data_IF_559406291625
#
_entry.id   IF_559406291625
#
_cell.length_a   1.000
_cell.length_b   1.000
_cell.length_c   1.000
_cell.angle_alpha   90.00
_cell.angle_beta   90.00
_cell.angle_gamma   90.00
#
_symmetry.space_group_name_H-M   'P 1'
#
loop_
_entity.id
_entity.type
_entity.pdbx_description
1 polymer ?
#
# COMPACT_ATOMS: atom_id res chain seq x y z
N UNK A 1 8.79 16.73 -7.90
CA UNK A 1 8.19 15.35 -8.39
C UNK A 1 7.54 14.81 -7.04
N UNK A 2 6.27 15.34 -7.27
CA UNK A 2 4.95 14.84 -5.66
C UNK A 2 5.20 13.15 -5.93
N UNK A 3 5.08 12.61 -4.72
CA UNK A 3 4.91 11.23 -4.67
C UNK A 3 3.10 11.31 -4.31
N UNK A 4 2.46 10.02 -4.29
CA UNK A 4 1.10 9.68 -3.51
C UNK A 4 1.73 8.68 -2.57
N UNK A 5 1.58 9.15 -1.08
CA UNK A 5 1.86 8.55 -0.35
C UNK A 5 0.38 8.12 0.86
N UNK A 6 0.02 6.68 0.74
CA UNK A 6 -1.03 6.15 0.86
C UNK A 6 -0.95 5.43 2.29
N UNK A 7 -1.59 6.40 3.24
CA UNK A 7 -1.22 6.18 4.72
C UNK A 7 -2.72 5.75 5.52
N UNK A 8 -2.31 5.27 7.23
CA UNK A 8 -3.29 5.16 7.66
C UNK A 8 -2.81 6.18 9.27
N UNK A 9 -3.04 7.70 9.43
CA UNK A 9 -2.32 8.34 10.76
C UNK A 9 -1.94 7.42 11.32
N UNK A 10 -3.27 6.84 12.39
CA UNK A 10 -2.53 5.89 13.43
C UNK A 10 -1.74 4.96 13.29
N UNK A 11 -1.22 4.63 12.25
CA UNK A 11 -0.31 3.56 11.73
C UNK A 11 1.32 3.67 12.04
N UNK A 12 1.82 3.25 13.29
CA UNK A 12 3.18 3.84 13.85
C UNK A 12 4.84 3.69 12.25
N UNK A 13 3.95 2.79 11.45
CA UNK A 13 5.04 2.61 10.10
C UNK A 13 4.32 3.44 9.52
N UNK A 14 3.36 4.08 9.15
CA UNK A 14 2.76 5.19 8.04
C UNK A 14 3.64 6.71 8.86
N UNK A 15 3.61 6.67 10.34
CA UNK A 15 3.93 8.06 10.71
C UNK A 15 5.71 7.79 10.46
N UNK A 16 6.54 6.59 10.50
CA UNK A 16 8.17 6.42 10.53
C UNK A 16 7.93 6.62 8.69
N UNK A 17 7.42 6.17 7.94
CA UNK A 17 7.76 6.67 6.37
C UNK A 17 7.60 8.08 6.36
N UNK A 18 6.08 8.51 6.85
CA UNK A 18 5.99 10.07 6.78
C UNK A 18 7.27 10.93 7.01
N UNK A 19 7.56 10.38 8.38
CA UNK A 19 8.76 11.39 9.07
C UNK A 19 10.04 11.47 8.09
N UNK A 20 10.33 9.75 7.41
CA UNK A 20 11.35 9.65 6.79
C UNK A 20 11.10 10.44 5.72
N UNK A 21 9.80 10.90 4.73
CA UNK A 21 9.97 11.61 3.80
C UNK A 21 10.68 12.88 4.01
N UNK A 22 10.30 13.37 4.79
CA UNK A 22 9.83 14.82 5.85
C UNK A 22 10.98 15.06 6.18
N UNK A 23 11.61 14.48 6.22
CA UNK A 23 13.49 14.81 7.00
C UNK A 23 14.23 14.54 5.37
N UNK A 24 14.30 13.73 4.38
CA UNK A 24 14.64 14.31 3.53
C UNK A 24 13.93 15.19 2.36
N UNK A 25 13.36 15.67 2.46
CA UNK A 25 12.54 16.97 1.81
C UNK A 25 11.61 16.35 0.34
N UNK A 26 11.37 15.52 0.89
CA UNK A 26 10.84 14.18 -0.48
C UNK A 26 9.32 15.14 -0.43
N UNK A 27 8.33 16.22 -1.53
CA UNK A 27 7.04 16.01 -1.11
C UNK A 27 6.26 14.98 -1.76
N UNK A 28 5.46 14.68 -0.97
CA UNK A 28 4.57 14.16 -1.23
C UNK A 28 2.88 14.21 -0.64
N UNK A 29 2.18 13.86 -1.64
CA UNK A 29 0.54 13.94 -1.58
C UNK A 29 0.25 12.90 -0.42
N UNK A 30 -0.95 13.00 0.66
CA UNK A 30 -1.21 12.49 2.04
C UNK A 30 -2.49 11.52 1.51
N UNK A 31 -2.73 10.84 1.61
CA UNK A 31 -4.50 10.20 1.03
C UNK A 31 -4.28 9.02 2.30
N UNK A 32 -5.74 9.34 2.93
CA UNK A 32 -5.93 8.46 3.97
C UNK A 32 -6.83 7.35 3.81
N UNK A 33 -6.17 6.21 3.46
CA UNK A 33 -6.76 4.80 2.99
C UNK A 33 -8.01 4.48 3.31
N UNK A 34 -8.50 4.85 4.53
CA UNK A 34 -10.21 4.79 5.39
C UNK A 34 -11.30 5.68 5.05
N UNK A 35 -10.46 6.59 4.84
CA UNK A 35 -11.77 7.43 3.90
C UNK A 35 -11.71 8.22 2.33
N UNK A 36 -10.44 7.16 2.05
CA UNK A 36 -10.49 7.34 0.50
C UNK A 36 -10.32 6.11 0.00
N UNK A 37 -10.30 5.32 0.18
CA UNK A 37 -10.06 3.78 0.11
C UNK A 37 -9.69 3.65 -1.59
N UNK A 38 -8.35 2.63 -1.96
CA UNK A 38 -8.09 2.70 -3.17
C UNK A 38 -9.40 1.80 -4.37
N UNK A 39 -9.33 2.47 -4.97
CA UNK A 39 -10.21 1.63 -6.63
C UNK A 39 -9.74 0.57 -6.71
N UNK A 40 -10.22 -0.72 -7.54
CA UNK A 40 -10.02 -1.94 -8.03
C UNK A 40 -9.21 -1.19 -9.34
N UNK A 41 -9.01 -0.65 -10.01
CA UNK A 41 -8.56 0.10 -10.93
C UNK A 41 -6.91 0.75 -10.64
N UNK A 42 -6.81 1.47 -9.71
CA UNK A 42 -5.67 2.33 -9.02
C UNK A 42 -4.80 0.69 -8.72
N UNK A 43 -5.75 -0.29 -7.59
CA UNK A 43 -5.01 -1.23 -7.04
C UNK A 43 -4.21 -1.85 -7.88
N UNK A 44 -4.97 -2.21 -9.44
CA UNK A 44 -4.12 -3.10 -10.61
C UNK A 44 -3.14 -2.42 -11.26
N UNK A 45 -3.33 -1.28 -11.44
CA UNK A 45 -1.87 -0.28 -11.93
C UNK A 45 -0.78 -0.39 -11.26
N UNK A 46 -1.38 0.02 -9.99
CA UNK A 46 -0.42 -0.38 -8.57
C UNK A 46 0.42 -1.70 -8.76
N UNK A 47 -0.24 -2.60 -8.82
CA UNK A 47 -0.05 -4.39 -8.86
C UNK A 47 0.65 -4.04 -9.87
N UNK A 48 0.81 -3.94 -10.92
CA UNK A 48 1.19 -4.24 -12.10
C UNK A 48 2.75 -3.33 -12.15
N UNK A 49 2.58 -1.82 -11.45
CA UNK A 49 3.93 -1.35 -11.40
C UNK A 49 4.68 -1.71 -10.36
N UNK A 50 4.25 -2.50 -9.74
CA UNK A 50 4.75 -2.86 -7.94
C UNK A 50 5.74 -4.05 -8.38
N UNK A 51 5.44 -4.89 -9.76
CA UNK A 51 6.01 -5.87 -9.81
C UNK A 51 6.61 -7.00 -8.95
N UNK A 52 5.57 -6.93 -7.53
CA UNK A 52 5.50 -7.88 -6.58
C UNK A 52 3.66 -8.67 -6.76
N UNK A 53 3.81 -10.01 -5.83
CA UNK A 53 2.45 -10.66 -5.52
C UNK A 53 1.19 -9.73 -5.21
N UNK A 54 0.27 -10.16 -6.50
CA UNK A 54 -0.72 -8.92 -5.36
C UNK A 54 -0.76 -9.32 -3.82
N UNK A 55 -0.86 -10.85 -3.39
CA UNK A 55 -1.21 -10.84 -1.73
C UNK A 55 -0.12 -9.61 -0.81
N UNK A 56 1.02 -9.43 -1.21
CA UNK A 56 1.76 -8.36 -0.59
C UNK A 56 1.01 -6.72 -0.43
N UNK A 57 0.32 -6.95 -1.10
CA UNK A 57 -0.98 -5.60 -0.38
C UNK A 57 -2.19 -6.32 -0.11
N UNK A 58 -2.22 -7.05 0.61
CA UNK A 58 -3.45 -7.38 1.62
C UNK A 58 -2.64 -7.22 3.35
N UNK A 59 -3.15 -6.35 3.91
CA UNK A 59 -2.49 -6.17 5.45
C UNK A 59 -2.78 -7.51 6.14
N UNK A 60 -1.83 -8.30 5.76
CA UNK A 60 -2.07 -9.88 6.23
C UNK A 60 -1.54 -9.60 8.23
N UNK A 61 -1.08 -8.87 8.68
CA UNK A 61 -1.13 -8.38 10.00
C UNK A 61 -2.11 -7.71 10.60
N UNK A 62 -3.39 -7.17 10.01
CA UNK A 62 -4.63 -6.57 10.46
C UNK A 62 -5.83 -7.36 10.59
N UNK A 63 -6.56 -7.23 11.80
CA UNK A 63 -7.66 -8.17 12.48
C UNK A 63 -8.41 -8.12 11.43
N UNK A 64 -9.16 -7.51 10.14
CA UNK A 64 -10.06 -8.12 9.16
C UNK A 64 -9.38 -9.18 8.04
N UNK A 65 -8.01 -8.86 8.15
CA UNK A 65 -7.11 -10.20 6.85
C UNK A 65 -7.81 -11.34 7.78
N UNK A 66 -7.55 -11.48 9.18
CA UNK A 66 -7.58 -12.64 10.41
C UNK A 66 -9.29 -13.42 10.18
N UNK A 67 -9.91 -11.94 10.83
CA UNK A 67 -11.72 -12.23 11.09
C UNK A 67 -12.22 -12.50 9.58
N UNK A 68 -11.59 -12.63 8.35
CA UNK A 68 -12.45 -13.12 7.36
C UNK A 68 -11.52 -14.28 6.75
N UNK A 69 -10.69 -14.93 7.31
CA UNK A 69 -9.98 -15.78 7.35
C UNK A 69 -9.39 -15.80 6.15
N UNK A 70 -8.96 -14.94 5.51
CA UNK A 70 -8.18 -14.54 3.73
C UNK A 70 -7.00 -15.31 3.05
N UNK A 71 -6.17 -15.53 4.52
CA UNK A 71 -5.06 -16.68 4.22
C UNK A 71 -5.38 -17.90 3.36
N UNK A 72 -6.82 -18.71 3.72
CA UNK A 72 -7.13 -19.59 3.07
C UNK A 72 -8.08 -19.53 1.81
N UNK A 73 -8.77 -18.02 1.68
CA UNK A 73 -9.36 -17.77 0.63
C UNK A 73 -8.91 -16.96 -0.18
N UNK A 74 -7.97 -16.26 -0.46
CA UNK A 74 -7.04 -15.85 -1.37
C UNK A 74 -6.41 -16.90 -2.45
N UNK A 75 -6.24 -18.40 -1.97
CA UNK A 75 -5.35 -18.53 -3.38
C UNK A 75 -6.56 -19.16 -3.82
N UNK A 76 -7.68 -20.01 -3.27
CA UNK A 76 -9.13 -20.27 -3.97
C UNK A 76 -9.55 -18.98 -5.20
N UNK A 77 -9.12 -17.42 -4.70
CA UNK A 77 -9.74 -16.29 -5.10
C UNK A 77 -8.57 -15.90 -6.59
N UNK A 78 -9.74 -15.68 -7.78
CA UNK A 78 -8.54 -14.97 -9.32
C UNK A 78 -8.27 -13.67 -9.00
N UNK A 79 -7.27 -12.85 -9.30
CA UNK A 79 -6.55 -12.10 -9.36
C UNK A 79 -7.39 -10.94 -9.08
N UNK A 80 -8.66 -10.94 -10.09
CA UNK A 80 -9.52 -9.79 -10.17
C UNK A 80 -10.92 -9.69 -8.75
N UNK A 81 -11.15 -11.04 -8.19
CA UNK A 81 -12.17 -11.06 -7.20
C UNK A 81 -10.58 -10.64 -5.90
N UNK A 82 -9.58 -11.06 -5.82
CA UNK A 82 -8.67 -10.41 -4.82
C UNK A 82 -8.87 -8.62 -5.05
N UNK A 83 -8.58 -8.22 -6.06
CA UNK A 83 -8.46 -6.47 -6.26
C UNK A 83 -9.71 -6.10 -6.32
N UNK A 84 -10.80 -6.42 -6.05
CA UNK A 84 -12.41 -5.87 -5.67
C UNK A 84 -12.41 -6.13 -4.48
N UNK A 85 -11.75 -7.33 -3.75
CA UNK A 85 -12.14 -7.46 -2.42
C UNK A 85 -11.39 -6.35 -1.39
N UNK A 86 -9.70 -6.07 -2.29
CA UNK A 86 -9.16 -4.80 -1.68
C UNK A 86 -9.69 -3.61 -1.64
N UNK A 87 -10.42 -3.48 -2.85
CA UNK A 87 -11.06 -2.35 -3.11
C UNK A 87 -12.23 -2.02 -2.05
N UNK A 88 -12.96 -2.74 -1.71
CA UNK A 88 -13.94 -2.55 -0.90
C UNK A 88 -13.93 -2.07 0.62
N UNK A 89 -12.57 -1.96 0.85
CA UNK A 89 -12.46 -1.75 2.14
C UNK A 89 -10.85 -1.32 2.70
N UNK A 90 -10.42 0.04 2.31
CA UNK A 90 -8.69 0.13 2.55
C UNK A 90 -8.27 -0.14 3.67
N UNK A 91 -8.87 -1.11 4.95
CA UNK A 91 -8.40 -1.49 5.99
C UNK A 91 -7.58 -2.66 5.51
N UNK A 92 -8.24 -3.39 4.37
CA UNK A 92 -7.69 -4.38 3.69
C UNK A 92 -6.49 -4.56 3.27
N UNK A 93 -6.30 -3.04 2.63
CA UNK A 93 -4.83 -2.82 2.17
C UNK A 93 -3.44 -2.46 2.83
N UNK A 94 -2.32 -2.89 2.46
CA UNK A 94 -0.96 -2.85 2.81
C UNK A 94 -0.72 -1.81 3.27
N UNK A 95 -0.38 -1.16 4.23
CA UNK A 95 0.41 0.56 4.70
C UNK A 95 1.71 0.39 4.96
N UNK A 96 2.25 1.52 4.93
CA UNK A 96 2.01 2.44 3.41
C UNK A 96 2.15 2.11 2.32
N UNK A 97 1.95 2.51 1.43
CA UNK A 97 2.06 2.77 -0.12
C UNK A 97 2.58 3.85 -0.45
N UNK A 98 3.79 4.02 -0.87
CA UNK A 98 4.27 4.82 -1.63
C UNK A 98 4.29 4.54 -3.42
N UNK A 99 3.40 5.88 -4.07
CA UNK A 99 3.25 5.40 -5.47
C UNK A 99 4.22 6.84 -6.20
N UNK A 100 5.20 6.84 -6.95
CA UNK A 100 5.75 7.32 -7.85
C UNK A 100 5.35 7.19 -9.47
N UNK A 101 5.83 7.97 -10.16
CA UNK A 101 5.73 8.06 -11.54
C UNK A 101 5.85 6.77 -12.32
N UNK A 102 6.64 5.83 -12.14
CA UNK A 102 7.26 4.68 -12.36
C UNK A 102 7.27 3.72 -11.85
N UNK A 103 7.07 3.62 -10.03
CA UNK A 103 7.25 2.62 -9.32
C UNK A 103 6.54 2.40 -8.17
N UNK A 104 6.16 1.62 -7.47
CA UNK A 104 5.16 1.19 -6.21
C UNK A 104 6.07 0.38 -5.29
N UNK A 105 6.04 1.38 -4.37
CA UNK A 105 6.79 0.37 -2.83
C UNK A 105 5.49 0.38 -1.74
N UNK A 106 5.45 -1.09 -1.46
CA UNK A 106 4.31 -1.65 -0.84
C UNK A 106 4.71 -2.12 0.73
N UNK A 107 4.42 -0.87 1.82
CA UNK A 107 5.28 -1.03 2.96
C UNK A 107 6.26 0.14 2.78
N UNK A 108 6.71 -0.04 4.37
CA UNK A 108 8.22 0.51 4.66
C UNK A 108 9.30 0.30 4.84
N UNK A 109 10.13 0.09 4.15
CA UNK A 109 11.51 -0.20 4.37
C UNK A 109 12.41 0.63 3.99
N UNK A 110 13.38 1.15 4.55
CA UNK A 110 14.10 2.43 4.43
C UNK A 110 15.10 2.32 3.62
N UNK A 111 15.88 0.82 3.33
CA UNK A 111 17.14 0.72 2.20
C UNK A 111 16.56 0.69 0.75
N UNK A 112 15.08 -0.05 0.66
CA UNK A 112 14.19 -0.06 -0.74
C UNK A 112 13.42 0.96 -1.18
N UNK A 113 13.49 1.75 -0.65
CA UNK A 113 13.13 3.74 -0.19
C UNK A 113 14.31 4.04 -0.68
N UNK A 114 14.94 4.18 -0.18
CA UNK A 114 16.83 4.70 -0.47
C UNK A 114 16.50 4.68 -2.03
N UNK A 115 17.15 3.40 -2.19
CA UNK A 115 17.33 2.79 -3.67
C UNK A 115 16.38 3.29 -5.09
N UNK A 116 15.18 3.08 -4.38
CA UNK A 116 14.20 3.68 -5.68
C UNK A 116 14.31 5.22 -5.72
N UNK A 117 14.58 5.92 -4.92
CA UNK A 117 14.12 7.66 -4.96
C UNK A 117 15.17 7.79 -5.23
N UNK A 118 16.60 6.88 -4.93
CA UNK A 118 17.87 7.62 -5.46
C UNK A 118 18.20 8.32 -4.65
N UNK A 119 18.60 8.37 -3.07
CA UNK A 119 18.99 9.20 -2.13
C UNK A 119 19.57 8.61 -1.23
#
# INVERSE_FOLDING_TARGET
MSVLFIEYPKCTTCQKAKRWLTERGIDFDDRHIAAENPTAEELREWHAKSGLPLKRFFNTSGLKYKALSLKEKLPQMSEQEQLHLLATDGMLVKRPILIGENFVLVGFREKEWETVLHI
#
